data_IF_496473674813
#
_entry.id   IF_496473674813
#
_cell.length_a   1.000
_cell.length_b   1.000
_cell.length_c   1.000
_cell.angle_alpha   90.00
_cell.angle_beta   90.00
_cell.angle_gamma   90.00
#
_symmetry.space_group_name_H-M   'P 1'
#
loop_
_entity.id
_entity.type
_entity.pdbx_description
1 polymer ?
#
# COMPACT_ATOMS: atom_id res chain seq x y z
N UNK A 1 28.06 -5.29 12.61
CA UNK A 1 27.17 -6.25 12.15
C UNK A 1 26.39 -6.00 11.25
N UNK A 2 26.67 -4.42 10.29
CA UNK A 2 25.58 -4.06 9.69
C UNK A 2 25.69 -4.46 8.44
N UNK A 3 26.62 -5.72 7.87
CA UNK A 3 27.09 -6.28 6.32
C UNK A 3 25.80 -7.04 6.21
N UNK A 4 25.65 -7.96 6.92
CA UNK A 4 24.18 -9.33 6.84
C UNK A 4 22.93 -8.20 6.44
N UNK A 5 22.46 -6.89 7.80
CA UNK A 5 21.53 -5.82 7.63
C UNK A 5 21.50 -5.24 5.66
N UNK A 6 22.73 -4.83 4.68
CA UNK A 6 22.39 -4.30 4.10
C UNK A 6 22.21 -5.64 2.62
N UNK A 7 22.99 -6.72 3.08
CA UNK A 7 23.26 -7.86 1.57
C UNK A 7 21.65 -8.33 1.52
N UNK A 8 20.74 -8.29 2.44
CA UNK A 8 19.40 -8.67 1.93
C UNK A 8 17.95 -8.25 2.70
N UNK A 9 17.90 -6.98 1.81
CA UNK A 9 16.39 -6.22 1.61
C UNK A 9 15.56 -7.24 1.57
N UNK A 10 15.18 -8.35 1.10
CA UNK A 10 14.51 -9.17 0.81
C UNK A 10 14.22 -9.83 1.87
N UNK A 11 15.27 -9.95 2.89
CA UNK A 11 15.04 -10.92 4.28
C UNK A 11 13.58 -10.05 5.36
N UNK A 12 14.07 -8.83 5.16
CA UNK A 12 13.33 -7.76 5.74
C UNK A 12 11.49 -7.80 5.44
N UNK A 13 11.18 -8.07 3.94
CA UNK A 13 9.63 -8.62 3.59
C UNK A 13 9.19 -9.26 4.18
N UNK A 14 10.03 -10.86 3.78
CA UNK A 14 9.82 -11.89 4.44
C UNK A 14 9.03 -11.83 5.69
N UNK A 15 9.63 -11.32 6.56
CA UNK A 15 9.64 -11.42 7.96
C UNK A 15 7.89 -11.44 8.47
N UNK A 16 6.99 -10.48 7.68
CA UNK A 16 5.50 -10.32 7.62
C UNK A 16 5.21 -11.77 7.16
N UNK A 17 5.35 -12.16 6.25
CA UNK A 17 4.32 -13.06 5.73
C UNK A 17 4.74 -14.42 6.39
N UNK A 18 5.84 -14.38 6.67
CA UNK A 18 6.16 -15.43 7.43
C UNK A 18 5.84 -15.97 9.17
N UNK A 19 6.24 -14.85 9.84
CA UNK A 19 5.35 -14.74 10.81
C UNK A 19 3.69 -15.04 11.23
N UNK A 20 3.27 -14.22 10.07
CA UNK A 20 1.67 -14.42 10.26
C UNK A 20 1.30 -16.11 9.61
N UNK A 21 2.26 -16.39 9.11
CA UNK A 21 1.98 -18.01 8.44
C UNK A 21 2.18 -18.97 9.50
N UNK A 22 2.93 -18.77 10.27
CA UNK A 22 3.16 -19.76 11.67
C UNK A 22 2.29 -19.45 12.50
N UNK A 23 1.14 -17.64 12.40
CA UNK A 23 0.64 -18.09 13.52
C UNK A 23 -1.16 -18.93 12.80
N UNK A 24 -1.12 -18.85 11.41
CA UNK A 24 -1.83 -19.63 10.64
C UNK A 24 -1.82 -21.19 11.06
N UNK A 25 -0.19 -21.94 11.24
CA UNK A 25 -0.07 -22.96 11.61
C UNK A 25 -0.39 -23.50 12.58
N UNK A 26 -0.19 -22.39 13.41
CA UNK A 26 -0.33 -22.67 15.16
C UNK A 26 -1.85 -22.67 15.63
N UNK A 27 -2.64 -22.17 15.32
CA UNK A 27 -4.43 -22.31 14.78
C UNK A 27 -4.53 -23.54 14.21
N UNK A 28 -3.88 -23.62 13.37
CA UNK A 28 -5.02 -24.93 12.33
C UNK A 28 -4.45 -25.93 13.53
N UNK A 29 -2.94 -26.25 14.07
CA UNK A 29 -2.58 -26.95 14.69
C UNK A 29 -3.93 -27.25 16.03
N UNK A 30 -4.00 -25.79 16.57
CA UNK A 30 -4.35 -25.70 17.71
C UNK A 30 -6.31 -26.28 17.42
N UNK A 31 -6.20 -26.46 16.27
CA UNK A 31 -7.86 -26.99 15.82
C UNK A 31 -7.91 -28.44 15.48
N UNK A 32 -7.09 -28.85 14.86
CA UNK A 32 -6.98 -30.32 14.38
C UNK A 32 -6.61 -31.11 15.78
N UNK A 33 -5.53 -30.25 16.51
CA UNK A 33 -5.15 -31.19 17.91
C UNK A 33 -4.10 -32.78 17.26
N UNK A 34 -3.41 -32.34 16.53
CA UNK A 34 -2.76 -34.09 15.98
C UNK A 34 -2.04 -34.38 17.39
N UNK A 35 -1.89 -35.69 17.39
CA UNK A 35 -1.43 -36.52 18.35
C UNK A 35 -0.02 -37.00 17.29
N UNK A 36 1.17 -36.13 18.04
CA UNK A 36 2.46 -36.79 17.41
C UNK A 36 3.33 -37.87 17.57
N UNK A 37 2.34 -38.99 18.42
CA UNK A 37 3.19 -39.98 18.93
C UNK A 37 1.69 -41.20 17.67
N UNK A 38 0.73 -40.51 17.34
CA UNK A 38 0.17 -41.60 16.60
C UNK A 38 0.36 -41.10 14.97
N UNK A 39 0.79 -42.14 13.93
CA UNK A 39 0.39 -42.32 12.47
C UNK A 39 -0.59 -41.87 12.14
N UNK A 40 -1.35 -41.21 11.48
CA UNK A 40 -2.74 -40.93 11.04
C UNK A 40 -3.08 -41.85 10.30
N UNK A 41 -4.24 -42.68 10.37
CA UNK A 41 -5.15 -43.66 9.63
C UNK A 41 -5.42 -43.45 8.03
N UNK A 42 -5.09 -41.85 7.80
CA UNK A 42 -5.28 -41.60 6.26
C UNK A 42 -4.50 -41.58 5.59
N UNK A 43 -3.90 -42.77 4.69
CA UNK A 43 -2.87 -43.25 3.84
C UNK A 43 -1.98 -41.58 3.29
N UNK A 44 -2.72 -40.46 2.66
CA UNK A 44 -1.81 -39.46 2.50
C UNK A 44 -1.44 -38.77 3.16
N UNK A 45 -1.82 -38.51 4.70
CA UNK A 45 -1.79 -38.03 5.79
C UNK A 45 -0.68 -38.62 6.48
N UNK A 46 -0.39 -40.07 5.70
CA UNK A 46 0.45 -40.81 6.82
C UNK A 46 1.81 -41.54 5.94
N UNK A 47 1.58 -40.83 4.73
CA UNK A 47 2.61 -40.70 3.52
C UNK A 47 3.70 -39.48 3.90
N UNK A 48 2.52 -38.17 4.32
CA UNK A 48 3.54 -37.18 4.89
C UNK A 48 3.54 -37.42 6.37
N UNK A 49 3.37 -38.17 6.98
CA UNK A 49 3.94 -38.50 8.93
C UNK A 49 5.14 -39.36 8.23
N UNK A 50 5.37 -39.87 7.67
CA UNK A 50 6.66 -41.05 7.11
C UNK A 50 7.17 -40.33 6.26
N UNK A 51 7.24 -39.40 5.39
CA UNK A 51 8.59 -38.41 4.87
C UNK A 51 8.93 -37.34 6.06
N UNK A 52 8.03 -37.09 6.83
CA UNK A 52 8.55 -35.94 8.01
C UNK A 52 9.71 -37.06 8.94
N UNK A 53 9.55 -38.20 9.19
CA UNK A 53 10.22 -38.57 10.44
C UNK A 53 11.58 -39.28 9.07
N UNK A 54 11.36 -39.46 8.42
CA UNK A 54 12.64 -40.00 7.21
C UNK A 54 13.53 -38.88 6.89
N UNK A 55 12.85 -37.82 6.82
CA UNK A 55 13.62 -36.72 6.43
C UNK A 55 14.46 -35.43 7.58
N UNK A 56 13.85 -35.62 9.00
CA UNK A 56 14.63 -35.17 9.83
C UNK A 56 13.83 -33.89 10.36
N UNK A 57 14.31 -33.39 11.73
CA UNK A 57 13.76 -32.19 11.65
C UNK A 57 13.99 -30.93 11.52
N UNK A 58 15.41 -31.10 10.95
CA UNK A 58 15.71 -29.68 9.68
C UNK A 58 14.78 -29.41 8.95
N UNK A 59 14.79 -30.62 8.04
CA UNK A 59 13.96 -30.99 6.89
C UNK A 59 12.80 -30.54 7.04
N UNK A 60 12.11 -30.68 8.07
CA UNK A 60 10.55 -30.45 8.00
C UNK A 60 10.35 -28.99 9.04
N UNK A 61 11.61 -28.27 9.77
CA UNK A 61 11.45 -26.78 9.84
C UNK A 61 11.46 -26.22 8.35
N UNK A 62 12.26 -26.14 7.64
CA UNK A 62 12.22 -25.89 6.29
C UNK A 62 10.90 -26.11 5.18
N UNK A 63 10.69 -26.74 5.35
CA UNK A 63 9.12 -27.53 4.57
C UNK A 63 7.98 -26.67 5.42
N UNK A 64 8.02 -26.55 6.37
CA UNK A 64 6.83 -25.44 7.77
C UNK A 64 7.49 -24.36 7.27
N UNK A 65 8.74 -23.84 7.15
CA UNK A 65 8.62 -22.06 7.01
C UNK A 65 7.97 -21.86 6.13
N UNK A 66 8.65 -23.20 4.66
CA UNK A 66 7.65 -22.48 3.24
C UNK A 66 6.36 -22.36 3.25
N UNK A 67 5.50 -23.49 3.61
CA UNK A 67 4.20 -23.17 3.62
C UNK A 67 3.37 -22.04 4.55
N UNK A 68 4.13 -21.65 5.79
CA UNK A 68 4.10 -20.61 6.81
C UNK A 68 4.12 -19.34 5.68
N UNK A 69 5.33 -18.76 4.72
CA UNK A 69 5.39 -18.30 3.55
C UNK A 69 4.24 -17.61 2.88
N UNK A 70 3.75 -19.52 2.28
CA UNK A 70 2.69 -19.21 1.55
C UNK A 70 1.32 -18.67 1.87
N UNK A 71 1.17 -19.22 3.38
CA UNK A 71 -0.39 -19.10 3.84
C UNK A 71 -0.29 -17.35 4.59
N UNK A 72 0.66 -17.07 5.07
CA UNK A 72 1.16 -15.41 5.50
C UNK A 72 0.89 -14.74 4.08
N UNK A 73 1.64 -15.03 2.67
CA UNK A 73 1.32 -14.06 1.71
C UNK A 73 -0.34 -13.78 1.16
N UNK A 74 -1.04 -15.54 1.04
CA UNK A 74 -2.68 -15.68 1.05
C UNK A 74 -3.24 -14.09 1.97
N UNK A 75 -2.80 -14.62 3.15
CA UNK A 75 -3.46 -14.13 4.19
C UNK A 75 -3.80 -12.39 4.16
N UNK A 76 -2.42 -11.66 3.77
CA UNK A 76 -2.00 -10.39 3.45
C UNK A 76 -2.44 -10.14 2.12
N UNK A 77 -2.10 -10.84 1.15
CA UNK A 77 -3.47 -10.52 0.10
C UNK A 77 -5.11 -10.42 0.11
N UNK A 78 -5.32 -11.16 0.93
CA UNK A 78 -6.66 -11.11 1.47
C UNK A 78 -6.99 -9.80 2.17
N UNK A 79 -6.36 -9.86 3.07
CA UNK A 79 -6.19 -8.37 4.36
C UNK A 79 -5.66 -7.12 2.77
N UNK A 80 -5.15 -6.80 2.10
CA UNK A 80 -5.08 -6.01 1.51
C UNK A 80 -6.10 -5.68 0.49
N UNK A 81 -7.17 -6.51 0.00
CA UNK A 81 -8.36 -6.73 -0.69
C UNK A 81 -9.61 -6.55 0.59
N UNK A 82 -9.28 -7.13 1.42
CA UNK A 82 -10.70 -6.59 2.72
C UNK A 82 -10.35 -4.92 2.84
N UNK A 83 -9.36 -4.08 3.15
CA UNK A 83 -9.05 -3.00 3.64
C UNK A 83 -9.42 -1.56 2.78
N UNK A 84 -9.28 -2.23 0.95
CA UNK A 84 -9.69 -1.55 -0.09
C UNK A 84 -11.16 -1.62 -0.22
N UNK A 85 -11.81 -2.65 0.03
CA UNK A 85 -13.30 -2.37 0.00
C UNK A 85 -13.89 -2.17 1.44
N UNK A 86 -13.47 -2.16 3.09
CA UNK A 86 -13.81 -1.71 3.44
C UNK A 86 -13.78 -0.20 4.04
N UNK A 87 -12.20 0.10 3.76
CA UNK A 87 -12.01 1.36 4.45
C UNK A 87 -13.27 2.07 4.11
N UNK A 88 -13.07 3.20 4.49
CA UNK A 88 -14.24 4.57 4.34
C UNK A 88 -13.49 5.15 3.36
N UNK A 89 -12.60 5.24 3.98
CA UNK A 89 -11.43 6.49 2.69
C UNK A 89 -11.27 5.59 1.24
N UNK A 90 -10.97 4.58 0.91
CA UNK A 90 -11.41 3.65 -0.38
C UNK A 90 -13.11 4.36 -0.84
N UNK A 91 -13.79 4.14 -0.15
CA UNK A 91 -15.33 4.79 -0.86
C UNK A 91 -15.57 6.64 -0.91
N UNK A 92 -14.96 7.13 0.34
CA UNK A 92 -15.08 8.69 -0.02
C UNK A 92 -13.71 8.76 -1.21
N UNK A 93 -12.86 8.06 -1.82
CA UNK A 93 -12.00 8.34 -2.86
C UNK A 93 -12.83 8.15 -3.81
N UNK A 94 -13.66 7.35 -4.10
CA UNK A 94 -15.10 6.75 -5.22
C UNK A 94 -16.00 8.14 -4.96
N UNK A 95 -16.50 8.29 -4.09
CA UNK A 95 -17.89 9.15 -3.89
C UNK A 95 -16.68 10.55 -4.26
N UNK A 96 -16.29 10.83 -4.32
CA UNK A 96 -15.10 12.35 -4.23
C UNK A 96 -15.14 12.08 -5.74
N UNK A 97 -14.60 11.20 -6.49
CA UNK A 97 -14.25 10.73 -8.22
C UNK A 97 -15.47 10.83 -8.81
N UNK A 98 -16.87 10.40 -8.22
CA UNK A 98 -17.93 10.47 -8.94
C UNK A 98 -18.42 11.93 -8.79
N UNK A 99 -18.79 12.58 -7.75
CA UNK A 99 -18.69 13.78 -7.39
C UNK A 99 -17.94 15.00 -8.55
N UNK A 100 -16.47 14.63 -8.84
CA UNK A 100 -15.77 15.36 -9.73
C UNK A 100 -16.06 15.44 -11.30
N UNK A 101 -16.72 13.78 -11.11
CA UNK A 101 -17.43 13.51 -12.69
C UNK A 101 -18.85 14.28 -13.09
N UNK A 102 -19.37 14.63 -11.66
CA UNK A 102 -20.83 14.76 -12.16
C UNK A 102 -21.03 16.76 -12.27
N UNK A 103 -19.93 17.58 -11.93
CA UNK A 103 -20.11 18.97 -12.08
C UNK A 103 -18.31 19.58 -12.35
N UNK A 104 -17.74 19.30 -13.68
CA UNK A 104 -17.09 20.11 -14.49
C UNK A 104 -16.99 21.83 -13.68
N UNK A 105 -17.50 22.30 -13.29
CA UNK A 105 -18.02 23.60 -13.38
C UNK A 105 -17.46 24.26 -12.03
N UNK A 106 -16.01 23.87 -11.52
CA UNK A 106 -14.98 24.84 -11.00
C UNK A 106 -14.83 25.52 -9.61
N UNK A 107 -16.11 25.70 -8.69
CA UNK A 107 -16.43 26.70 -7.56
C UNK A 107 -16.13 26.17 -6.40
N UNK A 108 -15.94 24.46 -6.08
CA UNK A 108 -15.88 24.14 -4.41
C UNK A 108 -14.37 22.90 -4.68
N UNK A 109 -13.53 23.29 -5.71
CA UNK A 109 -12.35 22.52 -5.39
C UNK A 109 -11.31 22.77 -4.37
N UNK A 110 -11.80 22.61 -3.03
CA UNK A 110 -10.93 22.36 -2.15
C UNK A 110 -10.36 20.78 -2.43
N UNK A 111 -9.18 21.48 -3.11
CA UNK A 111 -8.42 19.99 -3.84
C UNK A 111 -7.70 19.78 -2.51
N UNK A 112 -8.26 18.60 -1.62
CA UNK A 112 -7.75 18.19 -0.40
C UNK A 112 -6.44 18.53 -0.84
N UNK A 113 -5.57 19.13 0.17
CA UNK A 113 -4.03 19.64 -0.22
C UNK A 113 -3.15 18.28 -0.01
N UNK A 114 -3.13 17.10 -1.34
CA UNK A 114 -2.05 15.85 -1.49
C UNK A 114 -1.13 16.64 -1.79
N UNK A 115 0.18 16.79 -1.47
CA UNK A 115 1.31 16.79 -2.12
C UNK A 115 2.11 17.17 -3.37
N UNK A 116 1.42 16.32 -3.58
CA UNK A 116 1.94 15.88 -5.32
C UNK A 116 0.69 16.89 -5.81
N UNK A 117 -0.30 17.20 -5.21
CA UNK A 117 -1.09 17.95 -5.50
C UNK A 117 -1.05 19.18 -5.88
N UNK A 118 -0.07 20.01 -4.67
CA UNK A 118 0.73 21.41 -4.77
C UNK A 118 1.56 21.61 -5.70
N UNK A 119 2.23 20.66 -6.06
CA UNK A 119 3.08 20.50 -7.44
C UNK A 119 2.40 20.71 -8.94
N UNK A 120 1.18 19.47 -9.04
CA UNK A 120 0.87 19.45 -9.80
C UNK A 120 -0.29 20.64 -10.09
N UNK A 121 -0.92 21.30 -8.64
CA UNK A 121 -1.86 22.66 -9.02
C UNK A 121 -1.18 23.78 -9.31
N UNK A 122 0.35 23.95 -8.86
CA UNK A 122 1.04 24.94 -9.27
C UNK A 122 1.32 25.37 -10.67
N UNK A 123 1.89 23.89 -11.41
CA UNK A 123 2.30 24.10 -12.58
C UNK A 123 0.84 24.41 -13.15
N UNK A 124 -0.35 23.53 -13.40
CA UNK A 124 -1.85 23.98 -13.40
C UNK A 124 -2.20 25.09 -13.46
N UNK A 125 -2.17 26.28 -12.15
CA UNK A 125 -2.03 27.45 -12.14
C UNK A 125 -1.16 28.65 -13.20
N UNK A 126 -0.30 27.92 -13.53
CA UNK A 126 0.74 28.89 -14.23
C UNK A 126 0.45 28.93 -15.50
N UNK A 127 0.09 27.47 -16.26
CA UNK A 127 -0.47 27.08 -17.24
C UNK A 127 -1.68 27.74 -17.36
N UNK A 128 -2.80 28.01 -17.09
CA UNK A 128 -3.95 28.34 -16.79
C UNK A 128 -3.86 30.07 -17.12
N UNK A 129 -2.86 30.82 -16.53
CA UNK A 129 -2.32 32.11 -16.22
C UNK A 129 -1.71 32.37 -17.41
N UNK A 130 -1.04 31.90 -18.43
CA UNK A 130 -0.23 31.45 -20.03
C UNK A 130 -1.52 31.43 -20.91
N UNK A 131 -2.54 30.39 -20.20
CA UNK A 131 -3.78 30.47 -21.37
C UNK A 131 -4.30 31.45 -21.39
N UNK A 132 -5.01 32.48 -20.20
CA UNK A 132 -5.88 33.17 -20.30
C UNK A 132 -4.99 34.58 -20.87
N UNK A 133 -3.85 34.52 -21.24
CA UNK A 133 -3.10 35.81 -21.39
C UNK A 133 -3.04 35.81 -22.61
N UNK A 134 -2.90 34.76 -23.45
CA UNK A 134 -3.42 34.01 -24.77
C UNK A 134 -4.30 33.93 -25.33
N UNK A 135 -5.66 33.90 -24.43
CA UNK A 135 -6.91 34.06 -24.80
C UNK A 135 -7.05 35.03 -25.72
N UNK A 136 -6.42 36.15 -25.60
CA UNK A 136 -6.91 37.34 -26.42
C UNK A 136 -6.30 37.44 -27.97
N UNK A 137 -5.25 36.19 -28.51
CA UNK A 137 -4.90 35.68 -29.85
C UNK A 137 -4.99 34.71 -30.19
N UNK A 138 -5.24 33.45 -29.91
CA UNK A 138 -5.73 32.55 -30.09
C UNK A 138 -7.48 31.90 -30.57
N UNK A 139 -7.46 31.50 -31.71
CA UNK A 139 -8.76 31.13 -31.84
C UNK A 139 -9.70 30.17 -30.92
N UNK A 140 -10.92 30.70 -30.53
CA UNK A 140 -11.90 29.92 -29.22
C UNK A 140 -11.87 28.40 -29.07
N UNK A 141 -12.08 27.50 -30.11
CA UNK A 141 -11.87 26.20 -30.61
C UNK A 141 -10.36 25.75 -29.76
N UNK A 142 -9.47 26.35 -29.70
CA UNK A 142 -7.91 25.96 -29.66
C UNK A 142 -8.14 26.07 -28.22
N UNK A 143 -8.53 27.19 -27.83
CA UNK A 143 -8.34 27.63 -26.55
C UNK A 143 -9.13 26.57 -25.64
N UNK A 144 -10.61 26.21 -25.84
CA UNK A 144 -11.07 25.35 -25.12
C UNK A 144 -10.70 23.72 -25.51
N UNK A 145 -10.21 23.13 -26.06
CA UNK A 145 -9.64 22.16 -26.35
C UNK A 145 -8.39 22.14 -25.56
N UNK A 146 -7.83 23.05 -25.34
CA UNK A 146 -6.27 23.65 -24.51
C UNK A 146 -6.61 22.93 -23.18
N UNK A 147 -8.06 24.01 -22.87
CA UNK A 147 -8.49 24.07 -21.26
C UNK A 147 -8.65 22.00 -21.24
N UNK A 148 -9.40 21.58 -22.11
CA UNK A 148 -10.10 20.28 -21.69
C UNK A 148 -8.57 19.44 -21.68
N UNK A 149 -7.63 19.50 -22.18
CA UNK A 149 -6.41 18.86 -22.34
C UNK A 149 -5.87 19.19 -21.16
N UNK A 150 -5.68 20.35 -20.91
CA UNK A 150 -5.11 20.81 -19.33
C UNK A 150 -5.93 20.03 -18.10
N UNK A 151 -7.30 19.92 -18.00
CA UNK A 151 -7.95 19.35 -16.91
C UNK A 151 -7.75 17.94 -17.06
N UNK A 152 -7.50 17.14 -17.92
CA UNK A 152 -7.98 15.84 -17.86
C UNK A 152 -6.20 15.06 -17.91
N UNK A 153 -5.04 15.85 -18.00
CA UNK A 153 -3.72 15.79 -17.61
C UNK A 153 -3.51 16.75 -16.69
N UNK A 154 -4.31 16.67 -16.11
CA UNK A 154 -4.27 17.58 -14.30
C UNK A 154 -4.74 16.12 -13.55
N UNK A 155 -6.15 15.62 -13.98
CA UNK A 155 -6.47 14.52 -13.51
C UNK A 155 -5.90 13.18 -13.42
N UNK A 156 -5.22 12.54 -14.93
CA UNK A 156 -4.20 11.58 -14.86
C UNK A 156 -3.07 11.69 -13.78
N UNK A 157 -2.34 13.14 -13.73
CA UNK A 157 -1.25 13.09 -12.87
C UNK A 157 -1.99 13.18 -11.82
N UNK A 158 -2.92 13.62 -11.29
CA UNK A 158 -3.15 13.12 -9.54
C UNK A 158 -3.54 11.71 -9.84
N UNK A 159 -4.71 11.35 -10.85
CA UNK A 159 -4.56 9.82 -10.79
C UNK A 159 -3.55 8.75 -10.47
N UNK A 160 -2.22 8.70 -11.20
CA UNK A 160 -0.93 8.65 -11.13
C UNK A 160 -0.13 8.77 -10.19
N UNK A 161 0.01 9.92 -9.65
CA UNK A 161 0.93 10.63 -8.58
C UNK A 161 0.06 9.43 -6.97
N UNK A 162 -1.06 9.29 -7.10
CA UNK A 162 -1.60 8.21 -5.79
C UNK A 162 -1.31 7.33 -6.13
N UNK A 163 -1.49 6.62 -7.15
CA UNK A 163 -1.00 4.94 -7.63
C UNK A 163 0.52 4.94 -7.12
N UNK A 164 1.70 5.71 -7.48
CA UNK A 164 2.82 5.88 -6.88
C UNK A 164 3.08 6.03 -5.58
N UNK A 165 2.12 6.90 -4.65
CA UNK A 165 2.13 6.89 -3.44
C UNK A 165 1.89 5.12 -2.79
N UNK A 166 1.39 4.06 -3.82
CA UNK A 166 1.23 3.12 -3.27
C UNK A 166 2.42 1.83 -3.85
N UNK A 167 3.04 1.98 -4.71
CA UNK A 167 3.77 1.46 -5.58
C UNK A 167 5.83 1.43 -4.15
N UNK A 168 6.21 0.38 -4.62
CA UNK A 168 7.54 -0.13 -3.57
C UNK A 168 8.11 1.16 -3.89
N UNK A 169 8.60 1.54 -2.62
CA UNK A 169 9.08 3.22 -2.32
C UNK A 169 10.63 2.64 -3.22
N UNK A 170 11.25 2.00 -3.65
CA UNK A 170 12.32 2.01 -4.68
C UNK A 170 12.05 2.75 -5.42
N UNK A 171 11.34 3.36 -6.38
CA UNK A 171 11.09 3.93 -6.76
C UNK A 171 11.71 6.28 -6.41
N UNK A 172 11.45 5.89 -5.29
CA UNK A 172 12.08 7.36 -4.41
C UNK A 172 13.34 6.74 -4.13
N UNK A 173 14.24 5.95 -3.86
CA UNK A 173 15.56 5.52 -3.52
C UNK A 173 16.67 6.55 -4.08
N UNK A 174 16.28 7.22 -4.98
CA UNK A 174 17.29 8.23 -5.88
C UNK A 174 18.34 9.32 -4.70
N UNK A 175 17.39 10.10 -4.21
CA UNK A 175 17.94 11.11 -3.64
C UNK A 175 18.06 11.14 -1.70
N UNK A 176 17.69 10.40 -1.07
CA UNK A 176 17.33 10.37 0.32
C UNK A 176 16.86 9.18 1.00
N UNK A 177 17.97 7.92 0.47
CA UNK A 177 18.05 6.75 1.55
C UNK A 177 17.81 6.09 3.07
N UNK A 178 18.05 7.82 3.55
CA UNK A 178 17.21 7.36 5.14
C UNK A 178 15.79 7.85 4.98
N UNK A 179 15.51 8.87 4.59
CA UNK A 179 13.98 8.85 4.36
C UNK A 179 13.43 7.52 4.34
N UNK A 180 13.87 6.78 2.71
CA UNK A 180 13.00 5.58 2.29
C UNK A 180 13.28 4.35 3.49
N UNK A 181 14.28 4.02 3.81
CA UNK A 181 14.55 3.22 4.96
C UNK A 181 13.52 3.55 6.09
N UNK A 182 13.48 4.27 6.41
CA UNK A 182 12.52 5.07 7.67
C UNK A 182 10.92 5.04 7.23
N UNK A 183 10.67 5.41 5.77
CA UNK A 183 9.15 4.74 5.17
C UNK A 183 8.99 3.20 5.56
N UNK A 184 9.68 2.54 4.87
CA UNK A 184 9.49 0.89 4.78
C UNK A 184 9.79 0.05 5.74
N UNK A 185 10.08 1.33 6.97
CA UNK A 185 10.04 0.15 8.68
C UNK A 185 9.19 0.54 9.08
N UNK A 186 8.47 1.97 8.89
CA UNK A 186 6.83 1.63 9.28
C UNK A 186 5.86 1.33 8.30
N UNK A 187 6.10 1.08 7.03
CA UNK A 187 5.23 0.25 6.18
C UNK A 187 5.53 -1.22 7.21
N UNK A 188 6.26 -1.86 6.89
CA UNK A 188 6.59 -2.97 7.13
C UNK A 188 6.18 -3.62 8.15
N UNK A 189 6.18 -2.69 9.99
CA UNK A 189 5.91 -3.04 10.98
C UNK A 189 4.21 -2.81 10.85
N UNK A 190 3.76 -2.05 10.43
CA UNK A 190 2.42 -1.82 10.19
C UNK A 190 1.34 -2.48 9.32
N UNK A 191 2.40 -3.70 8.62
CA UNK A 191 1.45 -4.73 7.30
C UNK A 191 1.98 -5.76 8.17
N UNK A 192 2.93 -6.03 9.25
CA UNK A 192 3.09 -6.97 9.95
C UNK A 192 2.03 -7.82 10.89
N UNK A 193 1.95 -6.20 11.59
CA UNK A 193 0.78 -5.79 12.78
C UNK A 193 -1.07 -6.20 11.90
N UNK A 194 -1.04 -5.44 11.41
CA UNK A 194 -2.17 -6.19 10.58
C UNK A 194 -2.47 -7.21 9.94
N UNK A 195 -1.62 -7.98 9.35
CA UNK A 195 -1.40 -9.28 8.79
C UNK A 195 -1.57 -10.36 9.78
N UNK A 196 -0.81 -10.18 10.94
CA UNK A 196 -1.00 -11.12 12.01
C UNK A 196 -2.53 -11.12 13.09
N UNK A 197 -3.57 -10.17 13.22
CA UNK A 197 -4.41 -9.80 13.59
C UNK A 197 -5.37 -11.04 13.06
N UNK A 198 -5.72 -10.85 12.22
CA UNK A 198 -6.82 -12.40 12.19
C UNK A 198 -6.61 -13.48 12.40
N UNK A 199 -5.52 -14.30 12.24
CA UNK A 199 -4.95 -15.53 13.18
C UNK A 199 -5.09 -15.69 14.46
N UNK A 200 -4.76 -14.14 14.80
CA UNK A 200 -4.67 -14.27 16.56
C UNK A 200 -5.71 -14.35 17.04
N UNK A 201 -6.62 -13.75 16.32
CA UNK A 201 -7.87 -12.85 16.71
C UNK A 201 -8.74 -14.81 16.79
N UNK A 202 -8.11 -15.59 16.44
CA UNK A 202 -9.12 -17.12 15.67
C UNK A 202 -8.11 -18.01 16.92
N UNK A 203 -7.14 -17.60 17.24
CA UNK A 203 -6.52 -18.35 17.99
C UNK A 203 -7.13 -17.87 19.74
N UNK A 204 -7.04 -16.49 19.72
CA UNK A 204 -7.53 -15.93 21.11
C UNK A 204 -9.49 -16.99 21.10
N UNK A 205 -9.98 -16.45 20.14
CA UNK A 205 -11.49 -17.36 20.45
C UNK A 205 -11.58 -19.06 20.44
N UNK A 206 -10.59 -19.71 19.92
CA UNK A 206 -10.68 -20.61 20.43
C UNK A 206 -9.90 -21.41 21.64
N UNK A 207 -8.95 -20.70 22.15
CA UNK A 207 -8.43 -20.80 23.95
C UNK A 207 -9.79 -20.38 24.60
N UNK A 208 -10.07 -19.42 24.07
CA UNK A 208 -11.64 -18.62 25.05
C UNK A 208 -12.49 -19.60 24.86
N UNK A 209 -12.70 -20.70 24.20
CA UNK A 209 -14.30 -21.79 24.18
C UNK A 209 -13.11 -23.09 24.86
N UNK A 210 -12.03 -23.38 24.58
CA UNK A 210 -11.62 -24.55 24.83
C UNK A 210 -10.46 -24.78 26.09
N UNK A 211 -10.21 -23.83 26.83
CA UNK A 211 -9.40 -23.66 27.62
C UNK A 211 -9.94 -22.80 28.73
N UNK A 212 -10.11 -21.54 28.74
CA UNK A 212 -10.67 -20.39 29.55
C UNK A 212 -10.92 -19.47 28.99
N UNK A 213 -12.37 -18.90 29.56
CA UNK A 213 -13.04 -17.61 28.91
C UNK A 213 -12.20 -16.55 29.44
N UNK A 214 -11.65 -16.53 30.39
CA UNK A 214 -10.30 -15.40 30.33
C UNK A 214 -9.86 -14.96 29.10
N UNK A 215 -9.57 -16.00 28.06
CA UNK A 215 -9.00 -15.60 26.75
C UNK A 215 -9.64 -14.14 26.25
N UNK A 216 -10.63 -14.05 26.14
CA UNK A 216 -11.65 -12.79 25.85
C UNK A 216 -10.91 -11.27 26.19
N UNK A 217 -10.43 -11.52 27.29
CA UNK A 217 -9.88 -10.38 27.87
C UNK A 217 -8.51 -9.87 26.76
N UNK A 218 -8.22 -10.97 26.18
CA UNK A 218 -6.85 -10.83 24.90
C UNK A 218 -7.47 -10.16 23.44
N UNK A 219 -8.55 -10.05 23.26
CA UNK A 219 -9.02 -9.09 21.97
C UNK A 219 -8.93 -7.83 21.98
N UNK A 220 -9.68 -7.33 23.09
CA UNK A 220 -8.66 -6.00 23.32
C UNK A 220 -7.22 -5.40 22.54
N UNK A 221 -6.56 -6.16 23.09
CA UNK A 221 -5.23 -6.24 22.29
C UNK A 221 -4.85 -6.92 21.13
N UNK A 222 -5.54 -7.34 19.94
CA UNK A 222 -6.12 -7.18 18.82
C UNK A 222 -6.50 -6.47 17.77
N UNK A 223 -7.35 -5.86 18.80
CA UNK A 223 -7.91 -4.26 17.77
C UNK A 223 -7.30 -3.08 18.10
N UNK A 224 -6.31 -3.37 19.35
CA UNK A 224 -5.05 -2.02 19.58
C UNK A 224 -4.22 -1.92 18.72
N UNK A 225 -3.74 -3.60 18.37
CA UNK A 225 -2.50 -3.97 16.95
C UNK A 225 -3.29 -3.70 15.80
N UNK A 226 -4.26 -3.75 15.44
CA UNK A 226 -5.02 -3.60 14.14
C UNK A 226 -4.78 -1.91 13.80
N UNK A 227 -5.04 -1.37 15.14
CA UNK A 227 -5.57 0.51 14.90
C UNK A 227 -4.15 0.92 14.73
N UNK A 228 -2.86 0.30 15.50
CA UNK A 228 -1.64 0.60 15.54
C UNK A 228 -1.33 0.52 14.10
N UNK A 229 -1.03 -0.74 13.64
CA UNK A 229 -0.72 -1.22 12.36
C UNK A 229 -1.80 -0.10 11.23
N UNK A 230 -3.02 0.11 11.03
CA UNK A 230 -3.32 0.95 10.06
C UNK A 230 -2.67 2.19 10.43
N UNK A 231 -2.43 2.96 11.65
CA UNK A 231 -1.99 4.35 12.23
C UNK A 231 -0.32 4.19 11.69
N UNK A 232 0.56 3.48 11.72
CA UNK A 232 1.43 3.21 11.49
C UNK A 232 1.90 3.34 9.78
N UNK A 233 0.92 2.60 8.64
CA UNK A 233 1.00 2.73 7.45
C UNK A 233 0.15 4.26 6.92
N UNK A 234 -0.29 4.70 7.59
CA UNK A 234 -0.94 6.20 7.32
C UNK A 234 0.41 7.16 8.02
N UNK A 235 0.88 6.86 9.16
CA UNK A 235 2.42 7.61 9.09
C UNK A 235 3.56 7.51 8.23
N UNK A 236 3.24 6.75 7.46
CA UNK A 236 4.69 6.49 6.79
C UNK A 236 4.48 7.13 4.91
N UNK A 237 3.36 6.96 4.31
CA UNK A 237 2.11 7.40 3.52
C UNK A 237 2.44 9.06 4.14
N UNK A 238 2.06 10.02 4.66
CA UNK A 238 2.20 11.22 5.65
C UNK A 238 3.74 11.67 5.22
N UNK A 239 4.97 11.12 5.72
CA UNK A 239 5.99 10.91 5.68
C UNK A 239 7.05 11.29 3.75
N UNK A 240 6.34 10.25 2.95
CA UNK A 240 6.65 10.56 2.04
C UNK A 240 6.07 11.89 1.10
N UNK A 241 4.41 12.37 1.55
CA UNK A 241 4.02 13.33 1.54
C UNK A 241 4.49 14.71 1.78
N UNK A 242 5.20 14.72 2.75
CA UNK A 242 5.76 15.81 3.20
C UNK A 242 7.09 15.97 2.31
N UNK A 243 7.93 15.23 2.31
CA UNK A 243 9.03 14.88 1.50
C UNK A 243 8.77 15.69 0.50
N UNK A 244 7.58 14.82 -0.63
CA UNK A 244 7.52 15.50 -1.62
C UNK A 244 7.15 16.89 -1.58
N UNK A 245 6.40 17.43 -0.89
CA UNK A 245 6.32 18.91 -0.63
C UNK A 245 7.63 19.89 0.02
N UNK A 246 8.40 19.19 0.44
CA UNK A 246 9.91 19.81 0.58
C UNK A 246 10.74 20.46 -0.68
N UNK A 247 9.85 19.28 -2.15
CA UNK A 247 11.07 19.31 -3.25
C UNK A 247 12.25 18.61 -3.00
N UNK A 248 12.01 16.96 -1.57
CA UNK A 248 13.28 16.04 -1.53
C UNK A 248 13.22 15.29 -2.42
N UNK A 249 11.69 14.99 -3.23
CA UNK A 249 11.61 13.66 -3.98
C UNK A 249 10.72 14.23 -4.69
N UNK A 250 10.67 14.07 -6.38
CA UNK A 250 10.25 14.51 -7.08
C UNK A 250 9.17 13.39 -7.44
N UNK A 251 8.05 13.32 -8.12
CA UNK A 251 7.00 12.59 -8.20
C UNK A 251 7.51 12.54 -9.91
N UNK A 252 7.35 11.49 -10.59
CA UNK A 252 7.39 10.69 -12.14
C UNK A 252 6.18 11.34 -12.78
N UNK A 253 5.01 10.86 -12.44
CA UNK A 253 3.88 11.39 -12.33
C UNK A 253 3.66 13.05 -12.76
N UNK A 254 4.23 13.71 -11.72
CA UNK A 254 4.07 15.44 -11.66
C UNK A 254 5.32 15.73 -12.19
N UNK A 255 6.03 14.96 -12.70
CA UNK A 255 7.28 15.46 -13.76
C UNK A 255 7.01 15.18 -15.11
N UNK A 256 5.74 14.04 -15.61
CA UNK A 256 5.51 13.80 -16.84
C UNK A 256 4.45 14.55 -17.32
N UNK A 257 3.56 15.44 -16.29
CA UNK A 257 2.65 16.28 -16.23
C UNK A 257 3.15 17.74 -16.64
N UNK A 258 4.28 17.99 -16.27
CA UNK A 258 4.96 18.91 -16.37
C UNK A 258 6.00 19.33 -17.64
N UNK A 259 6.80 18.02 -18.05
CA UNK A 259 6.83 17.86 -19.33
C UNK A 259 5.88 17.94 -20.49
N UNK A 260 4.63 17.33 -20.31
CA UNK A 260 3.53 17.12 -21.05
C UNK A 260 2.73 18.75 -21.35
N UNK A 261 3.04 19.69 -20.66
CA UNK A 261 2.02 21.10 -20.52
C UNK A 261 3.21 21.85 -21.02
N UNK A 262 4.73 21.65 -20.47
CA UNK A 262 6.04 22.33 -21.36
C UNK A 262 5.40 22.48 -22.78
N UNK A 263 5.25 20.97 -23.44
CA UNK A 263 5.20 21.09 -25.01
C UNK A 263 3.80 21.82 -25.24
N UNK A 264 2.81 21.14 -24.55
CA UNK A 264 1.49 22.13 -25.27
C UNK A 264 1.63 23.72 -24.81
N UNK A 265 2.82 23.66 -23.79
CA UNK A 265 2.66 25.71 -23.74
C UNK A 265 3.22 26.20 -25.29
N UNK A 266 4.38 25.24 -25.59
CA UNK A 266 5.67 25.51 -26.41
C UNK A 266 4.56 25.81 -28.23
N UNK A 267 3.56 24.21 -28.10
CA UNK A 267 2.48 24.08 -29.12
C UNK A 267 2.10 25.61 -29.69
N UNK A 268 1.42 26.11 -28.20
CA UNK A 268 0.04 26.93 -28.77
C UNK A 268 1.01 28.41 -28.76
N UNK A 269 1.99 28.73 -28.48
CA UNK A 269 3.22 29.75 -28.77
C UNK A 269 3.50 29.66 -30.11
N UNK A 270 3.76 28.53 -30.44
CA UNK A 270 3.42 28.69 -32.41
C UNK A 270 2.80 28.88 -32.69
N UNK A 271 1.49 28.92 -32.51
CA UNK A 271 0.46 28.92 -33.50
C UNK A 271 -0.24 30.67 -32.89
N UNK A 272 0.20 31.24 -32.06
CA UNK A 272 0.22 32.80 -31.92
C UNK A 272 0.90 33.78 -32.31
N UNK A 273 1.90 33.21 -32.97
CA UNK A 273 3.25 34.04 -33.39
C UNK A 273 3.48 34.19 -34.63
#
# INVERSE_FOLDING_TARGET
MQILANALPGFRDMRAPLTTGYLWLLFTWLLVKPDPSKRPANPTAASVYDLATHVGPLWLGLGAGVVAYFLGAVSQMATDYVEANYTPSARSRRQMLKEFEHDPSHKHLRVMQMPAGALIQETYSSITRTLEQSKLSVPPDIADEAEWRIADGQRQAYERSTEELELPATLLVGDEPALFAEVDRMRAEGELRISATPPLALIIVILALQVSPWFWLALPTVAALTYQGARRKGESRQMIIDAMRMGRVVSPAAKAYQDKMNRLTEELRAIGA
#
